data_IF_094457502815
#
_entry.id   IF_094457502815
#
_cell.length_a   1.000
_cell.length_b   1.000
_cell.length_c   1.000
_cell.angle_alpha   90.00
_cell.angle_beta   90.00
_cell.angle_gamma   90.00
#
_symmetry.space_group_name_H-M   'P 1'
#
loop_
_entity.id
_entity.type
_entity.pdbx_description
1 polymer ?
#
# COMPACT_ATOMS: atom_id res chain seq x y z
N UNK A 1 -70.91 43.91 25.00
CA UNK A 1 -71.89 43.30 25.71
C UNK A 1 -71.61 41.98 25.89
N UNK A 2 -71.19 41.03 26.81
CA UNK A 2 -70.81 41.07 28.28
C UNK A 2 -69.33 40.44 28.35
N UNK A 3 -68.65 40.98 28.94
CA UNK A 3 -68.13 40.98 30.96
C UNK A 3 -68.63 39.90 31.42
N UNK A 4 -67.46 39.17 31.87
CA UNK A 4 -67.25 38.39 33.47
C UNK A 4 -67.54 37.28 34.07
N UNK A 5 -66.70 36.21 34.49
CA UNK A 5 -66.81 35.91 35.69
C UNK A 5 -65.50 35.27 36.09
N UNK A 6 -64.97 35.58 37.04
CA UNK A 6 -63.24 35.29 37.70
C UNK A 6 -64.34 33.91 38.87
N UNK A 7 -63.40 33.20 38.63
CA UNK A 7 -62.95 31.86 39.70
C UNK A 7 -62.01 31.56 40.27
N UNK A 8 -61.17 31.82 41.16
CA UNK A 8 -60.01 31.35 41.54
C UNK A 8 -60.56 30.12 42.49
N UNK A 9 -59.89 29.12 42.00
CA UNK A 9 -59.92 27.89 43.10
C UNK A 9 -57.91 27.35 43.79
N UNK A 10 -57.89 27.64 45.02
CA UNK A 10 -56.69 27.52 45.68
C UNK A 10 -57.27 26.07 46.00
N UNK A 11 -55.66 25.03 46.18
CA UNK A 11 -55.55 23.76 46.88
C UNK A 11 -55.51 22.53 46.15
N UNK A 12 -55.10 21.71 46.04
CA UNK A 12 -53.31 20.76 46.60
C UNK A 12 -52.25 20.85 46.21
N UNK A 13 -51.68 20.82 46.46
CA UNK A 13 -49.81 20.39 47.08
C UNK A 13 -50.21 18.71 47.68
N UNK A 14 -50.33 18.06 46.53
CA UNK A 14 -49.45 16.93 46.93
C UNK A 14 -48.50 16.86 46.36
N UNK A 15 -47.40 16.66 47.08
CA UNK A 15 -46.06 16.49 46.56
C UNK A 15 -45.91 15.15 46.10
N UNK A 16 -45.65 14.83 45.03
CA UNK A 16 -44.82 13.52 43.95
C UNK A 16 -43.50 14.00 44.64
N UNK A 17 -43.20 13.55 45.86
CA UNK A 17 -41.85 13.86 45.96
C UNK A 17 -41.62 12.52 44.96
N UNK A 18 -40.73 12.26 44.22
CA UNK A 18 -40.48 11.61 42.92
C UNK A 18 -38.99 11.43 44.14
N UNK A 19 -39.02 10.12 45.22
CA UNK A 19 -37.86 9.94 45.46
C UNK A 19 -36.62 9.42 44.41
N UNK A 20 -35.88 11.02 44.08
CA UNK A 20 -34.77 10.47 43.13
C UNK A 20 -33.90 9.81 44.21
N UNK A 21 -33.57 8.99 44.30
CA UNK A 21 -33.09 8.01 45.13
C UNK A 21 -31.56 8.63 44.49
N UNK A 22 -30.80 8.63 45.00
CA UNK A 22 -29.50 8.70 44.10
C UNK A 22 -28.93 7.50 44.00
N UNK A 23 -29.72 6.97 42.34
CA UNK A 23 -29.39 5.44 42.37
C UNK A 23 -28.01 4.87 42.09
N UNK A 24 -27.21 4.58 42.84
CA UNK A 24 -25.92 3.88 42.83
C UNK A 24 -25.64 3.30 41.56
N UNK A 25 -24.39 3.88 41.61
CA UNK A 25 -23.53 3.11 39.94
C UNK A 25 -22.99 2.12 40.49
N UNK A 26 -23.71 0.79 39.73
CA UNK A 26 -23.48 -0.45 39.66
C UNK A 26 -23.58 -0.82 38.44
N UNK A 27 -23.31 -2.30 38.04
CA UNK A 27 -23.27 -3.16 36.96
C UNK A 27 -24.85 -2.87 36.10
N UNK A 28 -25.64 -3.40 37.55
CA UNK A 28 -26.90 -3.53 36.71
C UNK A 28 -27.65 -2.30 36.78
N UNK A 29 -27.70 -1.38 37.40
CA UNK A 29 -27.99 0.25 37.06
C UNK A 29 -27.64 0.82 35.51
N UNK A 30 -26.44 1.04 35.04
CA UNK A 30 -25.38 0.63 33.91
C UNK A 30 -25.84 0.11 32.87
N UNK A 31 -26.20 -1.41 33.00
CA UNK A 31 -27.21 -2.24 32.25
C UNK A 31 -28.30 -1.92 31.89
N UNK A 32 -29.57 -1.58 33.20
CA UNK A 32 -30.95 -0.53 32.53
C UNK A 32 -30.71 0.93 32.57
N UNK A 33 -29.57 1.60 32.38
CA UNK A 33 -29.69 2.90 31.42
C UNK A 33 -30.02 2.56 30.13
N UNK A 34 -29.52 1.67 29.36
CA UNK A 34 -29.07 1.41 28.09
C UNK A 34 -30.78 1.25 27.30
N UNK A 35 -32.04 0.84 28.25
CA UNK A 35 -33.27 0.93 28.05
C UNK A 35 -33.99 2.54 28.10
N UNK A 36 -33.09 3.63 28.76
CA UNK A 36 -33.83 4.17 29.33
C UNK A 36 -33.30 5.67 28.27
N UNK A 37 -34.52 6.32 27.44
CA UNK A 37 -34.38 7.53 27.24
C UNK A 37 -32.88 8.50 27.60
N UNK A 38 -32.69 9.10 29.15
CA UNK A 38 -31.44 9.55 29.92
C UNK A 38 -30.69 8.95 29.97
N UNK A 39 -30.90 7.14 29.32
CA UNK A 39 -29.68 6.24 29.40
C UNK A 39 -28.13 6.87 28.93
N UNK A 40 -27.99 7.38 27.79
CA UNK A 40 -26.85 7.83 27.23
C UNK A 40 -26.08 8.84 28.19
N UNK A 41 -27.36 9.96 28.67
CA UNK A 41 -26.39 10.98 29.58
C UNK A 41 -26.12 10.31 30.68
N UNK A 42 -26.63 9.65 31.41
CA UNK A 42 -26.05 8.49 32.59
C UNK A 42 -25.06 7.68 32.45
N UNK A 43 -24.49 7.00 31.57
CA UNK A 43 -23.60 6.29 31.33
C UNK A 43 -22.27 7.66 31.08
N UNK A 44 -22.37 8.29 30.01
CA UNK A 44 -21.64 9.23 29.72
C UNK A 44 -20.98 9.83 30.48
N UNK A 45 -22.02 10.22 32.02
CA UNK A 45 -21.40 11.19 33.43
C UNK A 45 -20.69 9.48 34.06
N UNK A 46 -21.11 8.45 33.82
CA UNK A 46 -19.91 7.53 34.63
C UNK A 46 -19.03 7.35 34.15
N UNK A 47 -19.00 7.31 32.90
CA UNK A 47 -17.75 6.80 32.24
C UNK A 47 -16.59 7.84 32.71
N UNK A 48 -16.97 9.42 32.35
CA UNK A 48 -15.74 11.12 33.10
C UNK A 48 -16.13 11.22 34.28
N UNK A 49 -16.60 10.28 35.14
CA UNK A 49 -16.49 10.31 37.01
C UNK A 49 -15.31 9.58 37.24
N UNK A 50 -14.26 10.93 37.44
CA UNK A 50 -13.27 10.72 38.09
C UNK A 50 -12.60 9.55 39.18
N UNK A 51 -13.92 10.09 39.97
CA UNK A 51 -13.73 9.28 41.86
C UNK A 51 -14.45 7.63 41.26
N UNK A 52 -15.43 7.69 40.16
CA UNK A 52 -15.88 6.00 39.72
C UNK A 52 -14.66 5.06 39.87
N UNK A 53 -15.22 3.57 39.99
CA UNK A 53 -14.22 2.87 39.99
C UNK A 53 -14.18 2.12 38.15
N UNK A 54 -12.59 2.14 37.82
CA UNK A 54 -12.41 2.20 36.38
C UNK A 54 -13.26 1.50 35.69
N UNK A 55 -13.77 0.02 36.61
CA UNK A 55 -14.56 -0.69 35.73
C UNK A 55 -16.07 -0.48 35.34
N UNK A 56 -16.55 -0.15 36.44
CA UNK A 56 -17.73 0.66 36.06
C UNK A 56 -17.93 1.79 35.01
N UNK A 57 -16.74 2.46 35.54
CA UNK A 57 -16.60 3.70 33.73
C UNK A 57 -16.76 2.94 32.44
N UNK A 58 -15.55 1.84 32.87
CA UNK A 58 -15.43 0.72 31.31
C UNK A 58 -17.01 0.05 31.08
N UNK A 59 -17.47 -0.43 32.17
CA UNK A 59 -18.66 -1.00 31.54
C UNK A 59 -19.58 0.07 30.73
N UNK A 60 -19.74 1.36 31.79
CA UNK A 60 -20.74 2.21 31.04
C UNK A 60 -20.21 3.10 29.40
N UNK A 61 -19.22 2.83 29.09
CA UNK A 61 -18.53 3.01 27.97
C UNK A 61 -18.81 1.85 26.80
N UNK A 62 -18.52 0.51 27.45
CA UNK A 62 -18.89 -0.18 26.24
C UNK A 62 -20.08 -0.29 26.17
N UNK A 63 -21.47 -0.01 27.10
CA UNK A 63 -22.48 0.41 26.56
C UNK A 63 -22.86 1.32 25.76
N UNK A 64 -22.28 2.36 25.82
CA UNK A 64 -22.21 3.56 24.76
C UNK A 64 -21.97 3.06 23.36
N UNK A 65 -20.76 2.16 22.94
CA UNK A 65 -20.56 1.20 22.04
C UNK A 65 -21.15 0.28 21.63
N UNK A 66 -22.09 -0.18 22.21
CA UNK A 66 -23.29 -1.33 21.59
C UNK A 66 -24.57 -0.30 21.28
N UNK A 67 -24.72 0.90 22.17
CA UNK A 67 -25.28 2.25 21.87
C UNK A 67 -25.22 2.76 20.51
N UNK A 68 -24.12 2.40 19.13
CA UNK A 68 -23.29 3.66 18.36
C UNK A 68 -22.86 4.85 18.96
N UNK A 69 -22.45 5.13 20.14
CA UNK A 69 -22.07 6.02 20.30
C UNK A 69 -20.47 6.38 20.75
N UNK A 70 -19.88 5.40 19.85
CA UNK A 70 -18.24 5.52 19.94
C UNK A 70 -17.66 6.82 19.94
N UNK A 71 -18.29 7.80 18.97
CA UNK A 71 -18.48 9.07 19.15
C UNK A 71 -18.23 9.66 20.10
N UNK A 72 -18.70 9.51 21.23
CA UNK A 72 -18.91 10.19 22.62
C UNK A 72 -17.77 9.58 23.48
N UNK A 73 -17.65 8.13 23.34
CA UNK A 73 -16.94 7.19 23.88
C UNK A 73 -15.19 8.06 23.74
N UNK A 74 -14.89 8.34 22.08
CA UNK A 74 -13.24 8.95 21.66
C UNK A 74 -13.06 9.78 22.28
N UNK A 75 -14.49 11.27 22.12
CA UNK A 75 -14.62 12.25 22.81
C UNK A 75 -13.65 12.63 24.08
N UNK A 76 -14.66 11.87 24.61
CA UNK A 76 -14.16 11.52 26.00
C UNK A 76 -13.18 11.66 27.11
N UNK A 77 -12.45 10.23 26.04
CA UNK A 77 -10.92 9.89 26.39
C UNK A 77 -10.01 10.95 25.34
N UNK A 78 -10.47 11.76 24.56
CA UNK A 78 -9.36 12.63 24.31
C UNK A 78 -9.04 13.53 25.88
N UNK A 79 -10.51 14.26 26.35
CA UNK A 79 -10.05 14.77 27.56
C UNK A 79 -10.01 14.60 28.73
N UNK A 80 -9.90 13.33 28.73
CA UNK A 80 -9.75 12.38 30.47
C UNK A 80 -8.18 12.58 30.72
N UNK A 81 -7.87 12.77 32.30
CA UNK A 81 -6.43 12.90 32.79
C UNK A 81 -5.67 11.33 32.15
N UNK A 82 -4.31 11.99 31.88
CA UNK A 82 -3.95 10.68 31.08
C UNK A 82 -3.71 9.51 32.12
N UNK A 83 -3.84 9.50 33.36
CA UNK A 83 -3.83 8.53 34.75
C UNK A 83 -5.08 7.62 34.52
N UNK A 84 -6.25 9.02 34.63
CA UNK A 84 -7.61 8.09 34.65
C UNK A 84 -7.96 7.32 33.24
N UNK A 85 -7.50 7.75 31.86
CA UNK A 85 -7.87 7.36 30.57
C UNK A 85 -6.71 5.70 30.66
N UNK A 86 -5.70 5.82 30.97
CA UNK A 86 -4.57 4.22 31.36
C UNK A 86 -5.91 3.55 32.09
N UNK A 87 -6.22 4.10 33.22
CA UNK A 87 -7.25 3.09 34.06
C UNK A 87 -8.68 2.32 33.31
N UNK A 88 -8.96 3.22 32.27
CA UNK A 88 -10.46 3.20 31.74
C UNK A 88 -10.08 2.17 30.86
N UNK A 89 -9.29 2.08 29.88
CA UNK A 89 -8.22 0.98 28.93
C UNK A 89 -7.91 0.38 28.92
N UNK A 90 -7.68 -0.08 30.37
CA UNK A 90 -7.33 -1.77 31.03
C UNK A 90 -8.52 -2.33 30.95
N UNK A 91 -9.78 -1.64 31.95
CA UNK A 91 -10.61 -2.22 32.16
C UNK A 91 -11.75 -2.54 30.79
N UNK A 92 -11.68 -1.18 29.81
CA UNK A 92 -12.51 -1.46 28.73
C UNK A 92 -12.20 -2.48 27.35
N UNK A 93 -10.52 -2.48 27.17
CA UNK A 93 -10.47 -3.27 26.06
C UNK A 93 -10.95 -4.68 26.54
N UNK A 94 -10.54 -5.28 27.44
CA UNK A 94 -11.54 -6.67 27.49
C UNK A 94 -12.52 -6.90 27.37
N UNK A 95 -13.54 -6.14 27.98
CA UNK A 95 -15.10 -5.97 27.78
C UNK A 95 -15.60 -5.79 26.22
N UNK A 96 -14.88 -4.44 25.34
CA UNK A 96 -15.14 -5.08 24.12
C UNK A 96 -14.59 -6.24 23.41
N UNK A 97 -13.70 -6.75 23.14
CA UNK A 97 -13.02 -7.52 22.84
C UNK A 97 -14.24 -8.92 23.62
N UNK A 98 -14.91 -9.30 24.61
CA UNK A 98 -16.06 -10.36 25.06
C UNK A 98 -17.21 -9.72 24.04
N UNK A 99 -17.20 -8.73 23.49
CA UNK A 99 -17.92 -8.27 23.04
C UNK A 99 -18.02 -8.52 21.33
N UNK A 100 -16.66 -8.03 20.75
CA UNK A 100 -16.20 -8.10 19.14
C UNK A 100 -16.37 -9.44 19.01
N UNK A 101 -15.66 -10.71 20.09
CA UNK A 101 -15.82 -11.94 20.03
C UNK A 101 -17.03 -12.80 19.03
N UNK A 102 -16.08 -13.75 18.65
CA UNK A 102 -17.15 -14.41 17.46
C UNK A 102 -16.48 -15.68 18.15
N UNK A 103 -18.20 -16.80 18.45
CA UNK A 103 -17.47 -18.13 18.75
C UNK A 103 -17.06 -18.78 17.44
N UNK A 104 -17.23 -19.01 16.58
CA UNK A 104 -16.70 -19.76 15.37
C UNK A 104 -15.79 -19.06 14.43
N UNK A 105 -14.88 -19.56 14.13
CA UNK A 105 -14.03 -18.95 12.98
C UNK A 105 -14.49 -18.44 11.02
N UNK A 106 -15.62 -19.21 11.22
CA UNK A 106 -16.21 -19.58 10.08
C UNK A 106 -17.54 -18.52 9.73
N UNK A 107 -18.14 -18.05 11.32
CA UNK A 107 -18.98 -17.19 10.92
C UNK A 107 -18.16 -15.69 10.79
N UNK A 108 -19.40 -14.93 10.14
CA UNK A 108 -19.40 -13.60 10.07
C UNK A 108 -19.65 -12.83 11.25
N UNK A 109 -18.77 -11.41 11.10
CA UNK A 109 -19.60 -11.01 12.29
C UNK A 109 -20.83 -10.14 12.47
N UNK A 110 -22.02 -9.68 13.35
CA UNK A 110 -23.05 -8.84 13.68
C UNK A 110 -22.59 -7.71 13.77
N UNK A 111 -23.40 -6.38 13.59
CA UNK A 111 -22.87 -5.24 13.24
C UNK A 111 -22.04 -4.88 14.95
N UNK A 112 -23.06 -5.71 16.02
CA UNK A 112 -22.24 -5.07 17.37
C UNK A 112 -20.81 -5.48 17.28
N UNK A 113 -20.26 -6.99 17.10
CA UNK A 113 -19.16 -7.29 17.23
C UNK A 113 -17.77 -6.27 16.03
N UNK A 114 -18.59 -5.32 15.34
CA UNK A 114 -18.15 -5.15 14.00
C UNK A 114 -17.62 -3.98 14.76
N UNK A 115 -18.17 -3.28 15.55
CA UNK A 115 -18.66 -2.47 16.11
C UNK A 115 -17.64 -2.23 17.25
N UNK A 116 -17.54 -3.29 17.68
CA UNK A 116 -16.87 -3.24 19.36
C UNK A 116 -15.30 -3.40 18.81
N UNK A 117 -15.17 -4.24 17.75
CA UNK A 117 -13.56 -4.40 17.38
C UNK A 117 -13.05 -2.97 16.70
N UNK A 118 -14.10 -1.98 15.93
CA UNK A 118 -13.40 -0.95 15.70
C UNK A 118 -13.09 0.23 17.10
N UNK A 119 -13.83 -0.10 17.91
CA UNK A 119 -13.79 0.89 19.07
C UNK A 119 -12.47 0.11 19.78
N UNK A 120 -12.15 -0.80 19.64
CA UNK A 120 -10.62 -1.86 20.33
C UNK A 120 -9.54 -0.70 19.47
N UNK A 121 -9.55 -0.79 18.24
CA UNK A 121 -8.65 -0.09 16.88
C UNK A 121 -8.61 1.40 17.90
N UNK A 122 -9.30 1.96 17.61
CA UNK A 122 -9.84 3.14 18.06
C UNK A 122 -8.75 3.46 19.22
N UNK A 123 -9.09 2.89 20.26
CA UNK A 123 -8.46 2.78 21.53
C UNK A 123 -6.72 2.55 21.62
N UNK A 124 -6.53 1.99 20.50
CA UNK A 124 -4.76 2.33 20.69
C UNK A 124 -4.41 3.57 20.42
N UNK A 125 -4.61 4.51 20.19
CA UNK A 125 -4.43 5.83 19.79
C UNK A 125 -4.17 6.27 21.25
N UNK A 126 -4.76 5.86 22.72
CA UNK A 126 -4.37 6.32 23.70
C UNK A 126 -3.42 4.99 24.66
N UNK A 127 -3.42 4.23 24.26
CA UNK A 127 -3.03 3.08 25.08
C UNK A 127 -1.80 3.19 25.25
N UNK A 128 -1.35 3.02 26.40
CA UNK A 128 0.06 2.25 26.87
C UNK A 128 0.50 0.67 26.01
N UNK A 129 1.93 0.95 25.98
CA UNK A 129 2.36 -0.27 25.23
C UNK A 129 2.01 -1.76 25.42
N UNK A 130 2.01 -1.78 26.77
CA UNK A 130 1.07 -3.15 27.19
C UNK A 130 -0.18 -2.79 26.81
N UNK A 131 -1.24 -1.85 27.11
CA UNK A 131 -2.85 -2.01 26.87
C UNK A 131 -2.51 -2.00 25.09
N UNK A 132 -2.01 -1.81 24.58
CA UNK A 132 -1.63 -1.48 22.98
C UNK A 132 -1.39 -2.84 22.41
N UNK A 133 -0.16 -3.62 23.24
CA UNK A 133 0.22 -5.08 22.79
C UNK A 133 -1.03 -6.11 23.03
N UNK A 134 -1.62 -6.05 24.03
CA UNK A 134 -3.23 -6.49 24.66
C UNK A 134 -4.50 -6.28 23.35
N UNK A 135 -4.52 -5.26 23.09
CA UNK A 135 -5.24 -4.99 21.79
C UNK A 135 -5.11 -5.86 20.53
N UNK A 136 -3.98 -5.50 20.09
CA UNK A 136 -3.36 -6.19 19.03
C UNK A 136 -3.63 -7.25 19.05
N UNK A 137 -3.04 -8.63 20.05
CA UNK A 137 -3.37 -9.88 20.45
C UNK A 137 -5.19 -10.05 20.10
N UNK A 138 -5.70 -9.25 20.33
CA UNK A 138 -7.29 -9.26 20.36
C UNK A 138 -7.49 -8.66 18.73
N UNK A 139 -7.21 -7.92 18.25
CA UNK A 139 -7.39 -8.03 16.89
C UNK A 139 -6.21 -8.78 15.72
N UNK A 140 -5.45 -9.02 16.18
CA UNK A 140 -5.00 -10.96 15.62
C UNK A 140 -5.60 -11.50 15.36
N UNK A 141 -6.47 -11.78 17.04
CA UNK A 141 -7.02 -13.39 17.14
C UNK A 141 -8.63 -12.87 16.36
N UNK A 142 -9.10 -11.35 16.27
CA UNK A 142 -10.06 -11.00 15.08
C UNK A 142 -10.22 -11.41 13.62
N UNK A 143 -8.75 -10.85 13.41
CA UNK A 143 -8.75 -11.11 11.70
C UNK A 143 -8.29 -12.27 11.23
N UNK A 144 -7.41 -12.77 11.92
CA UNK A 144 -6.58 -14.23 11.66
C UNK A 144 -7.24 -15.87 11.58
N UNK A 145 -8.23 -15.59 10.90
CA UNK A 145 -9.11 -16.77 10.98
C UNK A 145 -9.87 -16.77 9.64
N UNK A 146 -10.85 -18.29 9.69
CA UNK A 146 -10.54 -18.78 7.67
C UNK A 146 -11.98 -17.33 7.93
N UNK A 147 -12.69 -17.51 7.96
CA UNK A 147 -13.82 -16.05 7.70
C UNK A 147 -12.83 -14.54 7.37
N UNK A 148 -11.58 -14.67 7.64
CA UNK A 148 -10.89 -13.43 7.00
C UNK A 148 -11.53 -12.69 5.99
N UNK A 149 -11.67 -13.32 4.82
CA UNK A 149 -12.51 -11.93 3.88
C UNK A 149 -13.45 -11.85 3.92
N UNK A 150 -14.21 -12.25 4.46
CA UNK A 150 -15.94 -11.22 4.90
C UNK A 150 -15.04 -10.35 6.19
N UNK A 151 -14.18 -10.69 7.14
CA UNK A 151 -13.86 -9.74 8.10
C UNK A 151 -13.42 -8.72 7.91
N UNK A 152 -12.62 -8.84 6.32
CA UNK A 152 -11.62 -7.55 6.44
C UNK A 152 -12.72 -6.37 5.81
N UNK A 153 -13.57 -6.74 5.31
CA UNK A 153 -14.65 -5.78 4.60
C UNK A 153 -15.15 -4.98 5.38
N UNK A 154 -15.56 -5.19 6.94
CA UNK A 154 -16.32 -5.12 8.43
C UNK A 154 -15.77 -4.10 9.00
N UNK A 155 -16.66 -2.83 8.78
CA UNK A 155 -16.53 -1.81 10.12
C UNK A 155 -15.96 -0.24 9.13
N UNK A 156 -15.77 0.15 10.16
CA UNK A 156 -15.23 1.76 9.75
C UNK A 156 -13.34 2.09 9.29
N UNK A 157 -12.85 0.55 9.82
CA UNK A 157 -11.39 0.33 9.26
C UNK A 157 -11.26 -0.62 8.63
N UNK A 158 -10.85 -0.69 7.29
CA UNK A 158 -9.86 -1.71 6.39
C UNK A 158 -9.56 -2.39 6.98
N UNK A 159 -9.80 -4.38 6.76
CA UNK A 159 -8.83 -5.51 6.81
C UNK A 159 -7.43 -5.38 6.76
N UNK A 160 -6.94 -4.85 5.49
CA UNK A 160 -5.32 -4.83 5.08
C UNK A 160 -4.64 -3.15 6.26
N UNK A 161 -5.67 -2.63 6.37
CA UNK A 161 -4.85 -1.36 6.59
C UNK A 161 -5.29 -1.50 8.46
N UNK A 162 -5.93 -2.58 9.14
CA UNK A 162 -5.48 -3.21 10.24
C UNK A 162 -4.33 -3.59 10.60
N UNK A 163 -4.20 -4.97 9.61
CA UNK A 163 -3.13 -6.17 9.33
C UNK A 163 -1.56 -5.48 9.30
N UNK A 164 -1.63 -4.06 8.43
CA UNK A 164 -0.74 -3.26 8.68
C UNK A 164 -0.15 -3.02 9.68
N UNK A 165 -1.43 -2.18 10.12
CA UNK A 165 -1.09 -1.98 11.92
C UNK A 165 -0.81 -2.61 13.01
N UNK A 166 -0.55 -3.97 12.73
CA UNK A 166 -0.61 -4.93 13.71
C UNK A 166 0.77 -5.53 12.98
N UNK A 167 1.54 -5.93 12.03
CA UNK A 167 2.49 -6.00 11.17
C UNK A 167 3.07 -7.66 11.09
N UNK A 168 4.26 -8.20 11.45
CA UNK A 168 4.34 -9.42 10.85
C UNK A 168 3.73 -10.32 11.95
N UNK A 169 3.50 -10.11 13.05
CA UNK A 169 2.33 -10.89 14.03
C UNK A 169 1.00 -11.45 13.42
N UNK A 170 0.50 -10.89 12.53
CA UNK A 170 -1.00 -10.91 11.82
C UNK A 170 -0.59 -12.20 10.55
N UNK A 171 0.70 -11.32 10.02
CA UNK A 171 1.39 -12.36 8.68
C UNK A 171 1.38 -13.92 9.35
N UNK A 172 1.85 -13.98 10.14
CA UNK A 172 2.22 -15.23 10.35
C UNK A 172 0.89 -16.14 10.89
N UNK A 173 0.23 -15.44 11.67
CA UNK A 173 -1.31 -16.24 11.82
C UNK A 173 -2.08 -16.36 10.22
N UNK A 174 -2.39 -15.34 9.64
CA UNK A 174 -2.97 -15.13 8.30
C UNK A 174 -2.04 -16.20 7.19
N UNK A 175 -0.90 -16.92 7.18
CA UNK A 175 0.01 -17.63 6.65
C UNK A 175 -0.90 -19.73 7.28
N UNK A 176 -1.58 -19.50 8.45
CA UNK A 176 -1.98 -20.65 8.71
C UNK A 176 -3.75 -20.41 8.14
N UNK A 177 -3.99 -19.12 8.23
CA UNK A 177 -5.43 -19.36 7.24
C UNK A 177 -5.54 -19.44 5.87
N UNK A 178 -4.32 -19.69 5.09
CA UNK A 178 -4.61 -19.76 3.96
C UNK A 178 -3.66 -21.07 3.62
N UNK A 179 -3.29 -21.81 4.48
CA UNK A 179 -3.05 -23.44 4.90
C UNK A 179 -3.92 -23.63 4.90
N UNK A 180 -5.02 -23.50 5.72
CA UNK A 180 -6.44 -24.39 6.28
C UNK A 180 -7.37 -24.22 4.51
N UNK A 181 -7.42 -23.12 4.07
CA UNK A 181 -7.79 -22.57 2.72
C UNK A 181 -7.30 -23.94 1.85
N UNK A 182 -6.24 -24.10 1.66
CA UNK A 182 -5.50 -25.00 1.05
C UNK A 182 -5.69 -26.37 1.24
N UNK A 183 -5.63 -26.72 2.41
CA UNK A 183 -5.77 -28.34 3.06
C UNK A 183 -7.22 -28.48 3.29
N UNK A 184 -8.22 -27.57 3.17
CA UNK A 184 -9.71 -28.20 2.92
C UNK A 184 -10.12 -29.22 2.79
N UNK A 185 -10.91 -30.49 3.02
CA UNK A 185 -11.50 -31.41 2.38
C UNK A 185 -11.94 -30.92 0.89
N UNK A 186 -11.82 -31.78 0.18
CA UNK A 186 -12.16 -32.08 -1.66
C UNK A 186 -11.61 -31.46 -2.39
N UNK A 187 -9.99 -30.69 -1.97
CA UNK A 187 -9.72 -29.73 -2.86
C UNK A 187 -8.61 -30.95 -4.09
N UNK A 188 -9.49 -32.31 -4.23
CA UNK A 188 -9.01 -33.57 -5.37
C UNK A 188 -10.11 -32.64 -6.30
N UNK A 189 -11.12 -32.14 -6.02
CA UNK A 189 -11.91 -32.26 -6.73
C UNK A 189 -12.13 -30.65 -7.51
N UNK A 190 -12.33 -30.16 -6.28
CA UNK A 190 -12.34 -28.40 -6.81
C UNK A 190 -11.52 -27.94 -5.23
N UNK A 191 -10.40 -27.29 -6.34
CA UNK A 191 -9.34 -26.19 -5.46
C UNK A 191 -9.93 -25.29 -4.89
N UNK A 192 -10.04 -24.73 -3.74
CA UNK A 192 -10.86 -23.40 -3.08
C UNK A 192 -9.60 -22.17 -3.42
N UNK A 193 -10.71 -21.20 -3.89
CA UNK A 193 -9.52 -19.75 -4.33
C UNK A 193 -9.43 -19.45 -2.63
N UNK A 194 -7.88 -18.54 -2.80
CA UNK A 194 -7.72 -17.94 -2.19
C UNK A 194 -8.05 -16.61 -2.25
N UNK A 195 -8.92 -16.21 -1.33
CA UNK A 195 -9.55 -14.73 -1.29
C UNK A 195 -7.94 -13.50 -1.55
N UNK A 196 -8.87 -12.40 -2.12
CA UNK A 196 -8.20 -11.38 -2.70
C UNK A 196 -7.41 -10.31 -1.27
N UNK A 197 -8.27 -10.53 -0.62
CA UNK A 197 -8.32 -9.65 1.19
C UNK A 197 -7.27 -10.37 1.37
N UNK A 198 -6.83 -11.64 1.69
CA UNK A 198 -6.17 -12.53 2.60
C UNK A 198 -5.00 -12.31 1.99
N UNK A 199 -4.88 -12.66 0.10
CA UNK A 199 -3.31 -12.11 -0.38
C UNK A 199 -3.15 -10.45 0.15
N UNK A 200 -3.86 -9.85 0.20
CA UNK A 200 -3.62 -8.44 0.21
C UNK A 200 -2.90 -7.99 1.75
N UNK A 201 -3.70 -9.10 2.62
CA UNK A 201 -3.86 -9.20 4.22
C UNK A 201 -2.10 -9.59 4.58
N UNK A 202 -1.60 -11.09 3.73
CA UNK A 202 -0.46 -11.39 3.88
C UNK A 202 0.68 -10.39 3.83
N UNK A 203 0.42 -9.67 2.29
CA UNK A 203 1.23 -8.47 1.52
C UNK A 203 1.51 -7.66 2.71
N UNK A 204 0.60 -6.55 3.24
CA UNK A 204 0.43 -5.78 3.86
C UNK A 204 1.10 -6.14 5.23
N UNK A 205 0.98 -7.00 5.91
CA UNK A 205 1.55 -7.26 7.34
C UNK A 205 2.99 -7.33 7.14
N UNK A 206 3.88 -6.97 6.37
CA UNK A 206 5.86 -6.75 6.24
C UNK A 206 6.39 -7.67 6.48
N UNK A 207 5.42 -9.13 7.23
CA UNK A 207 6.43 -10.42 7.58
C UNK A 207 6.95 -10.78 6.38
N UNK A 208 8.96 -10.91 6.42
CA UNK A 208 9.26 -11.14 5.58
C UNK A 208 8.69 -13.08 4.71
N UNK A 209 8.36 -13.31 5.80
CA UNK A 209 7.83 -15.36 5.65
C UNK A 209 7.11 -15.33 5.10
N UNK A 210 5.67 -13.97 5.30
CA UNK A 210 4.45 -13.89 4.36
C UNK A 210 4.84 -13.91 3.06
N UNK A 211 5.74 -12.71 2.56
CA UNK A 211 6.43 -12.37 1.28
C UNK A 211 6.65 -13.32 0.50
N UNK A 212 7.58 -14.39 1.01
CA UNK A 212 7.78 -15.63 0.67
C UNK A 212 6.83 -16.64 0.08
N UNK A 213 6.02 -16.79 1.42
CA UNK A 213 4.94 -17.33 0.92
C UNK A 213 3.88 -17.17 0.10
N UNK A 214 3.82 -15.63 -0.46
CA UNK A 214 2.90 -15.44 -1.20
C UNK A 214 3.81 -15.18 -2.25
N UNK A 215 5.25 -15.46 -2.68
CA UNK A 215 5.64 -15.22 -3.66
C UNK A 215 5.85 -17.04 -4.55
N UNK A 216 5.52 -17.80 -3.10
CA UNK A 216 5.45 -19.31 -3.63
C UNK A 216 4.17 -19.48 -4.20
N UNK A 217 2.57 -18.67 -3.22
CA UNK A 217 1.47 -18.99 -4.12
C UNK A 217 1.48 -18.80 -5.69
N UNK A 218 1.80 -17.47 -5.63
CA UNK A 218 1.92 -16.85 -6.83
C UNK A 218 2.53 -17.93 -8.06
N UNK A 219 3.53 -18.72 -7.73
CA UNK A 219 3.83 -20.14 -8.74
C UNK A 219 2.98 -21.51 -8.05
N UNK A 220 2.38 -21.58 -7.79
CA UNK A 220 1.40 -22.62 -7.54
C UNK A 220 0.17 -22.91 -8.69
N UNK A 221 0.72 -24.08 -8.98
CA UNK A 221 -0.87 -24.56 -10.14
C UNK A 221 -1.88 -25.03 -9.16
N UNK A 222 -3.21 -23.53 -8.58
CA UNK A 222 -3.81 -24.50 -8.32
C UNK A 222 -5.42 -24.83 -9.04
N UNK A 223 -5.48 -24.70 -10.27
CA UNK A 223 -6.66 -24.36 -10.86
C UNK A 223 -7.64 -23.28 -11.43
N UNK A 224 -6.66 -22.02 -10.34
CA UNK A 224 -6.48 -20.70 -10.79
C UNK A 224 -5.80 -20.12 -11.64
N UNK A 225 -5.95 -19.21 -12.54
CA UNK A 225 -5.30 -19.11 -13.33
C UNK A 225 -4.76 -17.26 -13.36
N UNK A 226 -5.71 -16.95 -12.33
CA UNK A 226 -5.65 -15.62 -12.33
C UNK A 226 -4.71 -15.64 -10.59
N UNK A 227 -4.24 -16.54 -9.93
CA UNK A 227 -3.59 -16.68 -9.12
C UNK A 227 -2.28 -15.93 -9.04
N UNK A 228 -1.42 -16.03 -9.78
CA UNK A 228 -0.17 -15.32 -9.72
C UNK A 228 -0.22 -13.93 -9.93
N UNK A 229 -0.89 -13.60 -11.15
CA UNK A 229 -1.71 -12.14 -10.92
C UNK A 229 -2.12 -11.34 -9.77
N UNK A 230 -3.40 -11.81 -8.92
CA UNK A 230 -3.39 -11.43 -7.83
C UNK A 230 -3.18 -11.56 -6.96
N UNK A 231 -1.83 -12.59 -6.70
CA UNK A 231 -0.68 -12.57 -5.46
C UNK A 231 0.17 -11.16 -5.79
N UNK A 232 0.77 -11.33 -7.12
CA UNK A 232 1.71 -9.82 -7.49
C UNK A 232 0.83 -8.61 -7.31
N UNK A 233 -0.42 -8.52 -7.28
CA UNK A 233 -0.87 -7.26 -7.50
C UNK A 233 -1.39 -6.88 -5.75
N UNK A 234 -1.28 -8.01 -5.56
CA UNK A 234 -1.44 -7.54 -3.77
C UNK A 234 -0.11 -7.10 -3.31
N UNK A 235 0.88 -7.38 -3.32
CA UNK A 235 2.32 -7.00 -3.11
C UNK A 235 2.11 -5.73 -3.55
N UNK A 236 1.88 -5.83 -5.30
CA UNK A 236 2.33 -4.29 -5.35
C UNK A 236 1.41 -3.10 -4.80
N UNK A 237 -0.12 -3.50 -4.49
CA UNK A 237 -0.86 -2.37 -3.83
C UNK A 237 0.31 -2.33 -2.12
N UNK A 238 0.51 -3.45 -1.42
CA UNK A 238 1.37 -2.98 -0.33
C UNK A 238 2.50 -2.17 -0.13
N UNK A 239 3.33 -2.22 -1.28
CA UNK A 239 4.75 -1.52 -1.40
C UNK A 239 4.83 -0.51 -2.15
N UNK A 240 4.17 -0.45 -3.36
CA UNK A 240 4.23 0.19 -4.42
C UNK A 240 2.96 1.48 -4.68
N UNK A 241 1.70 0.91 -4.21
CA UNK A 241 0.68 2.02 -4.70
C UNK A 241 -0.45 1.20 -4.09
N UNK A 242 -0.97 1.72 -2.64
CA UNK A 242 -2.10 0.95 -1.98
C UNK A 242 -3.31 1.88 -2.31
N UNK A 243 -3.50 2.86 -3.40
CA UNK A 243 -5.19 3.76 -3.76
C UNK A 243 -5.30 4.77 -2.80
N UNK A 244 -4.23 5.04 -1.58
CA UNK A 244 -4.81 5.57 -0.59
C UNK A 244 -5.45 4.84 0.83
N UNK A 245 -5.49 3.65 0.61
CA UNK A 245 -5.93 2.37 1.70
C UNK A 245 -5.43 2.74 3.02
N UNK A 246 -4.20 2.66 2.72
CA UNK A 246 -3.38 2.35 4.20
C UNK A 246 -1.75 3.07 3.55
N UNK A 247 -0.66 3.24 4.41
CA UNK A 247 0.39 3.76 4.58
C UNK A 247 1.18 2.47 3.99
N UNK A 248 1.83 2.56 2.94
CA UNK A 248 3.24 2.13 2.10
C UNK A 248 3.76 0.74 3.15
N UNK A 249 3.99 -0.41 2.78
CA UNK A 249 4.83 -0.57 3.50
C UNK A 249 6.09 -0.38 2.85
N UNK A 250 7.31 -0.39 4.63
CA UNK A 250 8.62 -0.23 4.07
C UNK A 250 9.43 -1.23 3.22
N UNK A 251 10.20 -1.16 2.77
CA UNK A 251 10.64 -2.30 1.78
C UNK A 251 11.61 -3.42 2.21
N UNK A 252 12.09 -3.31 3.96
CA UNK A 252 12.98 -3.99 4.60
C UNK A 252 12.56 -5.41 4.30
N UNK A 253 11.24 -6.06 4.46
CA UNK A 253 10.56 -7.20 4.01
C UNK A 253 10.93 -7.76 2.89
N UNK A 254 11.18 -6.76 1.86
CA UNK A 254 11.23 -7.42 0.44
C UNK A 254 13.06 -7.74 0.52
N UNK A 255 13.90 -7.38 0.65
CA UNK A 255 14.81 -7.78 0.52
C UNK A 255 15.67 -9.34 0.67
N UNK A 256 14.88 -9.37 1.87
CA UNK A 256 15.53 -11.57 2.26
C UNK A 256 14.67 -12.20 0.62
N UNK A 257 13.56 -11.50 0.00
CA UNK A 257 12.96 -12.16 -0.76
C UNK A 257 13.29 -11.59 -2.55
N UNK A 258 14.28 -10.52 -2.59
CA UNK A 258 14.87 -10.39 -3.07
C UNK A 258 14.98 -11.05 -4.99
N UNK A 259 15.59 -12.35 -4.91
CA UNK A 259 15.96 -13.23 -5.72
C UNK A 259 14.85 -14.15 -6.68
N UNK A 260 14.12 -14.01 -5.66
CA UNK A 260 12.19 -14.62 -6.02
C UNK A 260 11.86 -13.74 -7.02
N UNK A 261 11.74 -12.34 -6.77
CA UNK A 261 11.01 -11.61 -7.22
C UNK A 261 11.76 -11.24 -8.63
N UNK A 262 12.83 -11.12 -8.49
CA UNK A 262 13.84 -11.39 -9.82
C UNK A 262 13.68 -12.23 -10.44
N UNK A 263 13.05 -13.27 -10.31
CA UNK A 263 12.83 -14.77 -10.94
C UNK A 263 11.89 -14.70 -11.63
N UNK A 264 10.71 -13.77 -10.83
CA UNK A 264 9.65 -13.59 -11.25
C UNK A 264 10.00 -12.77 -13.00
N UNK A 265 10.25 -11.53 -12.50
CA UNK A 265 10.43 -10.30 -13.37
C UNK A 265 11.58 -10.71 -14.60
N UNK A 266 12.35 -12.15 -14.42
CA UNK A 266 12.80 -12.69 -15.34
C UNK A 266 11.87 -13.42 -16.42
N UNK A 267 11.35 -14.04 -15.88
CA UNK A 267 10.74 -15.13 -16.87
C UNK A 267 9.29 -14.75 -17.58
N UNK A 268 9.89 -15.07 -19.16
CA UNK A 268 9.63 -14.90 -20.00
C UNK A 268 8.05 -15.63 -20.03
N UNK A 269 7.57 -16.42 -19.48
CA UNK A 269 6.65 -17.31 -19.61
C UNK A 269 5.45 -16.28 -18.68
N UNK A 270 5.84 -15.53 -18.14
CA UNK A 270 4.84 -15.10 -17.02
C UNK A 270 3.89 -14.02 -18.12
N UNK A 271 3.13 -14.08 -17.10
CA UNK A 271 2.05 -12.28 -17.74
C UNK A 271 2.74 -11.03 -17.45
N UNK A 272 3.01 -9.77 -18.54
CA UNK A 272 3.35 -8.57 -18.60
C UNK A 272 2.96 -7.78 -17.31
N UNK A 273 1.94 -8.07 -16.82
CA UNK A 273 1.32 -7.13 -15.63
C UNK A 273 1.89 -7.72 -14.19
N UNK A 274 2.05 -9.20 -14.10
CA UNK A 274 3.30 -9.56 -13.08
C UNK A 274 4.17 -9.79 -13.37
N UNK A 275 5.06 -9.68 -14.61
CA UNK A 275 6.64 -9.04 -14.81
C UNK A 275 6.41 -7.62 -14.45
N UNK A 276 5.68 -6.43 -14.33
CA UNK A 276 6.02 -5.40 -14.70
C UNK A 276 5.79 -5.23 -13.01
N UNK A 277 4.81 -5.40 -12.26
CA UNK A 277 4.22 -5.14 -10.75
C UNK A 277 5.74 -6.21 -10.08
N UNK A 278 7.00 -7.09 -10.53
CA UNK A 278 7.43 -7.37 -9.70
C UNK A 278 8.65 -6.77 -10.63
N UNK A 279 8.89 -6.27 -11.54
CA UNK A 279 10.02 -4.42 -11.89
C UNK A 279 9.61 -3.65 -10.61
N UNK A 280 8.60 -3.59 -10.57
CA UNK A 280 8.45 -1.93 -9.65
C UNK A 280 8.49 -2.58 -8.21
N UNK A 281 8.33 -3.87 -7.78
CA UNK A 281 9.28 -4.46 -6.23
C UNK A 281 10.28 -4.08 -6.04
N UNK A 282 11.15 -4.79 -7.35
CA UNK A 282 12.26 -4.93 -7.34
C UNK A 282 13.03 -3.50 -7.17
N UNK A 283 12.49 -2.36 -7.38
CA UNK A 283 12.50 -1.03 -7.59
C UNK A 283 12.37 -0.15 -5.95
N UNK A 284 11.25 -0.84 -5.63
CA UNK A 284 10.75 -0.07 -4.21
C UNK A 284 11.95 -0.70 -3.11
N UNK A 285 12.84 -2.26 -3.39
CA UNK A 285 13.60 -2.10 -2.21
C UNK A 285 14.79 -0.74 -2.15
N UNK A 286 14.65 -0.06 -3.37
CA UNK A 286 15.92 0.83 -3.02
C UNK A 286 17.36 1.04 -3.26
N UNK A 287 18.16 1.86 -3.09
CA UNK A 287 19.43 1.69 -3.41
C UNK A 287 20.66 1.19 -2.18
N UNK A 288 21.26 0.31 -2.38
CA UNK A 288 21.58 -0.11 -3.31
C UNK A 288 20.97 -1.35 -4.33
N UNK A 289 20.65 -2.11 -3.12
CA UNK A 289 19.52 -3.48 -3.59
C UNK A 289 19.08 -3.58 -4.86
N UNK A 290 18.05 -2.70 -5.13
CA UNK A 290 17.30 -2.62 -6.27
C UNK A 290 18.52 -2.08 -8.04
N UNK A 291 19.70 -1.61 -7.50
CA UNK A 291 20.16 -1.48 -9.00
C UNK A 291 21.05 -2.35 -9.63
N UNK A 292 21.90 -3.53 -8.79
CA UNK A 292 22.30 -4.62 -9.88
C UNK A 292 21.25 -5.63 -10.27
N UNK A 293 19.87 -6.03 -9.66
CA UNK A 293 19.12 -7.18 -10.34
C UNK A 293 18.75 -6.21 -11.38
N UNK A 294 18.08 -5.14 -11.59
CA UNK A 294 17.32 -4.25 -12.47
C UNK A 294 18.48 -4.41 -13.82
N UNK A 295 19.72 -3.85 -13.54
CA UNK A 295 21.33 -4.13 -14.84
C UNK A 295 21.28 -5.10 -15.30
N UNK A 296 20.80 -6.37 -14.75
CA UNK A 296 21.14 -7.54 -14.99
C UNK A 296 20.01 -7.60 -15.60
N UNK A 297 19.01 -7.22 -15.77
CA UNK A 297 17.62 -7.27 -16.52
C UNK A 297 17.32 -6.81 -18.46
N UNK A 298 18.08 -5.77 -17.66
CA UNK A 298 18.42 -4.89 -19.28
C UNK A 298 19.31 -5.85 -20.57
N UNK A 299 20.25 -6.79 -19.91
CA UNK A 299 20.25 -7.53 -20.78
C UNK A 299 19.65 -8.82 -21.06
N UNK A 300 19.04 -9.39 -20.78
CA UNK A 300 18.16 -10.28 -20.82
C UNK A 300 17.53 -10.12 -21.62
N UNK A 301 17.44 -11.24 -22.64
CA UNK A 301 16.59 -11.13 -23.96
C UNK A 301 14.98 -11.31 -23.60
N UNK A 302 13.90 -10.86 -23.97
CA UNK A 302 12.96 -11.09 -23.49
C UNK A 302 12.17 -11.31 -24.61
N UNK A 303 10.54 -11.98 -24.49
CA UNK A 303 9.70 -12.19 -25.54
C UNK A 303 8.92 -10.54 -25.43
N UNK A 304 9.05 -9.66 -24.98
CA UNK A 304 8.30 -8.84 -25.10
C UNK A 304 9.71 -7.55 -25.22
N UNK A 305 9.98 -7.13 -26.35
CA UNK A 305 10.70 -6.25 -27.41
C UNK A 305 10.75 -4.96 -25.79
N UNK A 306 9.70 -4.66 -25.53
CA UNK A 306 9.38 -3.73 -24.37
C UNK A 306 10.67 -3.42 -22.94
N UNK A 307 10.31 -4.73 -22.81
CA UNK A 307 11.22 -5.06 -21.36
C UNK A 307 12.57 -4.77 -21.08
N UNK A 308 12.85 -4.77 -22.05
CA UNK A 308 14.87 -3.63 -22.00
C UNK A 308 14.58 -2.20 -21.71
N UNK A 309 13.88 -1.22 -21.94
CA UNK A 309 13.43 0.10 -21.65
C UNK A 309 12.53 0.08 -20.06
N UNK A 310 11.91 -1.01 -19.85
CA UNK A 310 11.10 -0.87 -18.68
C UNK A 310 12.81 -1.38 -17.22
N UNK A 311 13.27 -2.05 -18.14
CA UNK A 311 14.23 -2.45 -16.79
C UNK A 311 15.20 -1.54 -16.85
N UNK A 312 15.60 -0.96 -18.07
CA UNK A 312 16.84 0.36 -18.34
C UNK A 312 15.96 1.65 -17.26
N UNK A 313 14.71 1.94 -17.63
CA UNK A 313 13.94 3.13 -16.79
C UNK A 313 13.97 2.68 -15.56
N UNK A 314 13.68 1.54 -14.69
CA UNK A 314 13.72 1.72 -13.13
C UNK A 314 15.35 1.31 -12.84
N UNK A 315 16.18 0.83 -13.44
CA UNK A 315 17.59 1.29 -13.06
C UNK A 315 17.94 2.25 -13.14
N UNK A 316 17.49 3.34 -13.86
CA UNK A 316 18.08 4.83 -13.57
C UNK A 316 17.12 5.26 -12.55
N UNK A 317 15.93 4.98 -12.40
CA UNK A 317 15.42 5.51 -11.22
C UNK A 317 15.95 5.12 -9.91
N UNK A 318 16.45 4.01 -9.74
CA UNK A 318 16.71 3.06 -8.86
C UNK A 318 18.40 3.85 -8.20
N UNK A 319 19.02 4.27 -9.15
CA UNK A 319 20.31 4.50 -9.21
C UNK A 319 20.70 6.16 -9.26
N UNK A 320 19.62 6.57 -10.06
CA UNK A 320 20.25 8.34 -10.17
C UNK A 320 21.40 8.43 -11.47
N UNK A 321 21.54 9.66 -11.60
CA UNK A 321 22.93 9.99 -12.58
C UNK A 321 23.95 9.29 -11.64
N UNK A 322 24.56 8.10 -11.28
CA UNK A 322 24.78 7.31 -10.96
C UNK A 322 24.94 6.40 -11.62
N UNK A 323 24.04 5.65 -12.34
CA UNK A 323 23.72 4.64 -12.72
C UNK A 323 23.56 4.78 -14.43
N UNK A 324 23.59 6.09 -14.96
CA UNK A 324 23.69 6.45 -16.13
C UNK A 324 24.61 5.78 -17.01
N UNK A 325 25.94 5.76 -16.73
CA UNK A 325 26.52 4.75 -18.03
C UNK A 325 26.93 3.50 -17.82
N UNK A 326 26.20 2.41 -16.81
CA UNK A 326 26.21 1.38 -16.52
C UNK A 326 24.75 0.94 -17.05
N UNK A 327 23.74 1.77 -17.10
CA UNK A 327 22.50 1.02 -17.71
C UNK A 327 22.56 1.24 -19.20
N UNK A 328 23.28 2.63 -19.76
CA UNK A 328 22.88 2.65 -21.21
C UNK A 328 24.03 1.97 -22.06
N UNK A 329 25.17 1.59 -21.01
CA UNK A 329 26.23 0.27 -21.70
C UNK A 329 25.17 -0.89 -21.16
N UNK A 330 24.66 -1.40 -20.71
CA UNK A 330 23.70 -2.26 -20.24
C UNK A 330 22.60 -2.58 -21.53
N UNK A 331 22.27 -1.94 -22.29
CA UNK A 331 21.38 -1.82 -23.28
C UNK A 331 22.22 -2.74 -24.49
N UNK A 332 21.58 -3.52 -25.06
CA UNK A 332 22.16 -4.74 -26.23
C UNK A 332 22.37 -3.35 -27.40
N UNK A 333 23.79 -3.98 -28.04
CA UNK A 333 24.03 -3.37 -28.88
C UNK A 333 23.50 -3.20 -30.37
N UNK A 334 23.54 -4.65 -30.60
CA UNK A 334 22.20 -5.51 -31.52
C UNK A 334 20.88 -5.48 -31.29
N UNK A 335 19.98 -4.91 -32.14
CA UNK A 335 19.01 -5.18 -31.79
C UNK A 335 17.82 -4.12 -32.76
N UNK A 336 16.68 -4.06 -32.67
CA UNK A 336 15.84 -3.07 -33.14
C UNK A 336 15.05 -2.21 -31.43
N UNK A 337 15.44 -1.01 -31.67
CA UNK A 337 14.90 0.50 -31.22
C UNK A 337 14.26 1.17 -31.09
N UNK A 338 12.85 1.40 -30.96
CA UNK A 338 11.86 2.07 -31.10
C UNK A 338 12.16 3.87 -30.66
N UNK A 339 12.49 4.79 -31.42
CA UNK A 339 12.91 5.78 -30.74
C UNK A 339 11.66 6.49 -29.78
N UNK A 340 10.59 6.49 -29.79
CA UNK A 340 9.88 7.30 -29.02
C UNK A 340 9.90 6.40 -27.65
N UNK A 341 9.94 5.05 -27.75
CA UNK A 341 10.38 4.62 -26.59
C UNK A 341 11.54 4.40 -25.48
N UNK A 342 12.89 4.68 -26.36
CA UNK A 342 14.18 4.67 -25.96
C UNK A 342 14.00 6.20 -25.83
N UNK A 343 13.78 7.40 -26.45
CA UNK A 343 13.64 8.24 -25.83
C UNK A 343 12.63 8.90 -24.59
N UNK A 344 11.28 8.26 -24.23
CA UNK A 344 10.85 8.44 -23.52
C UNK A 344 10.83 7.67 -22.16
N UNK A 345 11.82 6.53 -22.22
CA UNK A 345 11.79 6.15 -21.24
C UNK A 345 13.37 5.71 -20.47
N UNK A 346 14.07 6.55 -21.38
CA UNK A 346 16.07 6.74 -21.41
C UNK A 346 16.58 7.69 -21.15
N UNK A 347 16.74 8.26 -22.65
CA UNK A 347 16.53 9.56 -23.08
C UNK A 347 15.95 11.16 -22.18
N UNK A 348 14.64 11.24 -22.15
CA UNK A 348 14.37 12.35 -21.60
C UNK A 348 14.56 12.10 -19.74
N UNK A 349 14.45 11.02 -19.29
CA UNK A 349 14.63 10.63 -17.79
C UNK A 349 16.04 11.24 -17.41
N UNK A 350 16.98 10.44 -18.23
CA UNK A 350 18.49 11.03 -17.90
C UNK A 350 18.57 12.87 -17.91
N UNK A 351 17.96 13.54 -19.31
CA UNK A 351 17.91 14.95 -19.23
C UNK A 351 17.10 15.79 -18.02
N UNK A 352 16.37 14.81 -17.11
CA UNK A 352 16.04 15.55 -15.91
C UNK A 352 16.50 15.05 -15.01
N UNK A 353 17.83 14.40 -14.91
CA UNK A 353 18.28 14.49 -13.41
C UNK A 353 19.33 15.21 -12.92
N UNK A 354 19.74 15.16 -11.65
CA UNK A 354 20.69 16.17 -10.84
C UNK A 354 21.78 15.56 -10.32
N UNK A 355 23.08 15.74 -10.51
CA UNK A 355 23.14 17.28 -10.72
C UNK A 355 23.47 16.77 -12.17
N UNK A 356 22.90 18.05 -13.14
CA UNK A 356 22.70 18.84 -14.52
C UNK A 356 24.56 18.52 -14.86
N UNK A 357 25.34 18.97 -14.48
CA UNK A 357 27.22 18.99 -15.11
C UNK A 357 27.57 17.48 -15.11
N UNK A 358 27.36 17.09 -13.75
CA UNK A 358 27.37 15.21 -13.93
C UNK A 358 27.02 14.37 -14.89
N UNK A 359 25.64 14.98 -15.04
CA UNK A 359 24.79 14.34 -15.86
C UNK A 359 25.50 14.03 -17.39
N UNK A 360 25.86 15.44 -18.37
CA UNK A 360 26.20 16.33 -19.06
C UNK A 360 28.09 15.93 -19.17
N UNK A 361 28.99 16.00 -18.05
CA UNK A 361 29.86 15.06 -18.32
C UNK A 361 29.63 13.36 -18.34
N UNK A 362 28.79 12.85 -17.65
CA UNK A 362 28.76 11.27 -18.24
C UNK A 362 28.21 10.77 -19.38
N UNK A 363 27.28 11.82 -20.33
CA UNK A 363 26.55 11.90 -21.50
C UNK A 363 27.91 11.72 -22.88
N UNK A 364 29.03 13.14 -22.31
CA UNK A 364 29.90 13.31 -23.10
C UNK A 364 30.95 11.89 -22.97
N UNK A 365 31.19 11.00 -22.19
CA UNK A 365 31.84 9.82 -22.29
C UNK A 365 31.21 8.71 -22.79
N UNK A 366 29.75 8.68 -22.70
CA UNK A 366 29.02 7.83 -23.51
C UNK A 366 28.95 7.97 -24.91
N UNK A 367 29.18 9.30 -25.91
CA UNK A 367 29.72 9.88 -27.09
C UNK A 367 30.77 9.08 -27.69
N UNK A 368 31.93 8.92 -27.09
CA UNK A 368 33.25 8.19 -27.14
C UNK A 368 32.96 6.54 -27.15
N UNK A 369 31.84 6.44 -26.38
CA UNK A 369 31.61 4.51 -26.19
C UNK A 369 31.74 4.07 -27.67
N UNK A 370 31.90 2.40 -27.67
CA UNK A 370 31.84 1.74 -28.44
C UNK A 370 30.77 1.31 -29.05
N UNK A 371 30.07 1.04 -28.51
CA UNK A 371 28.39 0.81 -28.20
C UNK A 371 27.69 2.38 -29.26
N UNK A 372 27.05 1.56 -30.23
CA UNK A 372 26.23 2.60 -31.49
C UNK A 372 24.68 2.83 -30.47
N UNK A 373 24.19 2.30 -29.52
CA UNK A 373 23.19 2.20 -28.94
C UNK A 373 23.62 3.54 -27.36
N UNK A 374 24.49 3.30 -27.26
CA UNK A 374 24.86 4.28 -25.84
C UNK A 374 25.31 5.75 -26.93
N UNK A 375 25.82 5.73 -27.87
CA UNK A 375 26.61 7.15 -28.33
C UNK A 375 24.57 7.30 -28.75
N UNK A 376 23.71 7.03 -28.79
CA UNK A 376 22.54 7.52 -29.29
C UNK A 376 21.51 7.98 -28.36
N UNK A 377 21.76 7.16 -27.25
CA UNK A 377 21.15 7.24 -26.34
C UNK A 377 21.75 8.87 -25.48
N UNK A 378 23.22 8.70 -25.71
CA UNK A 378 23.86 10.20 -25.32
C UNK A 378 23.53 11.73 -25.72
N UNK A 379 23.14 11.28 -27.39
CA UNK A 379 23.37 12.03 -28.16
C UNK A 379 21.76 12.99 -28.33
N UNK A 380 20.79 12.00 -28.02
CA UNK A 380 19.35 12.14 -27.53
C UNK A 380 19.14 13.14 -26.56
N UNK A 381 19.75 12.23 -25.55
CA UNK A 381 19.60 12.92 -23.76
C UNK A 381 20.02 14.64 -23.98
N UNK A 382 21.74 14.73 -24.66
CA UNK A 382 22.27 16.58 -24.30
C UNK A 382 21.64 17.01 -25.10
N UNK A 383 20.79 16.68 -26.37
CA UNK A 383 19.84 17.80 -27.62
C UNK A 383 18.78 17.65 -26.64
N UNK A 384 17.40 16.49 -25.52
CA UNK A 384 16.76 16.64 -24.71
C UNK A 384 17.23 18.17 -23.56
N UNK A 385 18.29 18.10 -23.10
CA UNK A 385 19.29 19.13 -22.17
C UNK A 385 19.37 20.38 -22.97
N UNK A 386 18.97 20.73 -24.04
CA UNK A 386 19.63 21.82 -24.80
C UNK A 386 20.80 22.49 -24.64
N UNK A 387 21.73 20.96 -24.49
CA UNK A 387 23.50 21.16 -24.48
C UNK A 387 24.16 21.79 -25.54
N UNK A 388 23.95 23.50 -25.90
CA UNK A 388 24.73 23.81 -26.71
C UNK A 388 26.01 23.97 -27.41
N UNK A 389 26.92 23.34 -26.12
CA UNK A 389 28.17 23.25 -25.99
C UNK A 389 28.43 22.32 -26.57
N UNK A 390 27.55 21.24 -26.13
CA UNK A 390 27.94 19.57 -27.07
C UNK A 390 27.47 19.54 -28.34
N UNK A 391 27.10 21.00 -29.53
CA UNK A 391 26.66 20.87 -30.76
C UNK A 391 27.74 19.95 -31.65
N UNK A 392 29.21 20.03 -30.86
CA UNK A 392 30.19 20.30 -31.61
C UNK A 392 30.48 18.63 -31.77
N UNK A 393 30.29 18.14 -30.58
CA UNK A 393 30.83 16.87 -30.21
C UNK A 393 29.71 15.80 -30.38
N UNK A 394 28.60 15.96 -30.52
CA UNK A 394 27.38 15.58 -31.37
C UNK A 394 27.72 15.37 -33.18
N UNK A 395 27.89 16.30 -33.47
CA UNK A 395 28.49 16.37 -34.94
C UNK A 395 29.86 16.05 -35.16
N UNK A 396 30.56 15.57 -34.49
CA UNK A 396 31.76 14.79 -34.80
C UNK A 396 31.64 13.22 -35.14
N UNK A 397 30.16 13.03 -34.16
CA UNK A 397 29.11 11.55 -34.78
C UNK A 397 29.20 11.33 -36.56
N UNK A 398 28.90 12.53 -37.27
CA UNK A 398 28.22 12.63 -38.64
C UNK A 398 28.83 11.70 -39.39
N UNK A 399 30.10 11.01 -39.42
CA UNK A 399 30.76 10.11 -40.36
C UNK A 399 29.95 8.43 -39.89
N UNK A 400 29.69 8.22 -39.13
CA UNK A 400 28.85 7.50 -38.66
C UNK A 400 27.82 6.20 -39.38
N UNK A 401 27.79 5.41 -39.72
CA UNK A 401 26.99 5.05 -41.06
C UNK A 401 26.04 3.56 -40.71
N UNK A 402 26.64 3.39 -38.95
CA UNK A 402 25.53 2.67 -38.26
C UNK A 402 24.09 2.62 -38.37
N UNK A 403 23.35 2.16 -38.75
CA UNK A 403 22.32 2.29 -38.68
C UNK A 403 21.47 1.77 -37.90
N UNK A 404 20.65 2.87 -37.13
CA UNK A 404 19.37 2.96 -35.98
C UNK A 404 18.78 1.85 -36.19
N UNK A 405 18.49 0.30 -36.05
CA UNK A 405 17.85 -0.21 -36.34
C UNK A 405 16.49 -0.01 -35.59
N UNK A 406 15.12 0.13 -36.43
CA UNK A 406 14.28 -0.10 -35.32
C UNK A 406 13.64 1.07 -35.35
N UNK A 407 14.15 2.47 -35.82
CA UNK A 407 13.90 3.95 -35.53
C UNK A 407 12.62 4.11 -35.07
N UNK A 408 12.05 3.81 -36.46
CA UNK A 408 10.65 4.12 -36.56
C UNK A 408 9.56 3.26 -36.02
N UNK A 409 10.33 1.90 -35.12
CA UNK A 409 9.11 0.95 -34.87
C UNK A 409 8.53 0.07 -36.30
N UNK A 410 7.59 -0.67 -35.85
CA UNK A 410 6.92 -2.01 -36.64
C UNK A 410 5.69 -1.08 -37.45
N UNK A 411 5.60 0.45 -37.09
CA UNK A 411 4.62 1.44 -37.81
C UNK A 411 5.08 2.24 -38.43
N UNK A 412 6.55 1.84 -39.42
CA UNK A 412 6.98 2.53 -40.26
C UNK A 412 5.59 3.16 -41.67
N UNK A 413 5.24 3.57 -41.17
CA UNK A 413 3.94 4.24 -42.25
C UNK A 413 4.02 4.47 -43.67
N UNK A 414 5.15 5.00 -43.48
CA UNK A 414 6.02 5.58 -44.83
C UNK A 414 7.01 5.01 -45.28
N UNK A 415 7.95 3.57 -44.60
CA UNK A 415 8.61 2.82 -45.54
C UNK A 415 9.68 3.55 -45.38
N UNK A 416 10.02 4.52 -44.38
CA UNK A 416 11.37 5.17 -44.44
C UNK A 416 12.52 4.36 -44.11
N UNK A 417 13.72 4.61 -44.29
CA UNK A 417 14.62 3.78 -43.83
C UNK A 417 15.15 4.71 -43.01
N UNK A 418 15.84 3.58 -41.97
CA UNK A 418 16.38 3.53 -40.70
C UNK A 418 17.29 4.42 -40.88
N UNK A 419 17.03 5.34 -40.09
CA UNK A 419 18.67 6.36 -40.65
C UNK A 419 19.79 6.31 -39.84
N UNK A 420 21.19 6.51 -40.32
CA UNK A 420 22.31 6.34 -39.35
C UNK A 420 22.26 6.98 -38.41
N UNK A 421 23.59 6.65 -37.58
CA UNK A 421 23.79 7.02 -36.67
C UNK A 421 24.43 8.59 -36.93
N UNK A 422 24.69 8.33 -37.68
CA UNK A 422 25.52 10.04 -38.55
C UNK A 422 24.56 10.64 -38.41
N UNK A 423 23.79 10.59 -39.66
CA UNK A 423 22.18 11.21 -40.18
C UNK A 423 21.90 11.85 -38.59
N UNK A 424 21.49 11.19 -37.83
CA UNK A 424 20.48 11.89 -36.57
C UNK A 424 21.65 12.40 -35.90
N UNK A 425 22.56 12.29 -35.94
CA UNK A 425 23.92 13.33 -35.19
C UNK A 425 23.90 14.50 -36.00
N UNK A 426 24.23 14.79 -37.02
CA UNK A 426 23.86 15.91 -37.58
C UNK A 426 22.77 16.97 -37.61
N UNK A 427 21.29 16.38 -37.55
CA UNK A 427 20.31 16.75 -37.33
C UNK A 427 19.97 17.50 -35.68
N UNK A 428 20.37 16.71 -34.66
CA UNK A 428 20.75 17.33 -33.37
C UNK A 428 21.68 18.29 -33.19
N UNK A 429 22.73 18.01 -33.71
CA UNK A 429 23.86 19.37 -33.60
C UNK A 429 23.46 20.37 -34.53
N UNK A 430 22.25 20.71 -35.50
CA UNK A 430 21.67 21.62 -36.02
C UNK A 430 20.84 21.94 -35.09
N UNK A 431 19.83 21.71 -34.55
CA UNK A 431 18.77 22.28 -33.57
C UNK A 431 19.47 22.82 -32.69
N UNK A 432 20.54 22.28 -31.72
CA UNK A 432 21.11 23.00 -30.85
C UNK A 432 21.85 24.21 -31.31
N UNK A 433 22.43 23.85 -32.74
CA UNK A 433 23.42 25.20 -32.80
C UNK A 433 22.30 25.91 -33.32
N UNK A 434 21.03 25.84 -33.86
CA UNK A 434 19.92 27.19 -34.81
C UNK A 434 19.22 27.64 -33.40
N UNK A 435 19.19 27.00 -32.04
CA UNK A 435 18.34 27.23 -30.78
C UNK A 435 16.92 26.94 -31.01
N UNK A 436 16.55 26.42 -32.90
CA UNK A 436 15.45 26.21 -32.55
C UNK A 436 14.64 24.67 -32.64
N UNK A 437 14.11 24.22 -31.79
CA UNK A 437 13.27 22.65 -31.78
C UNK A 437 12.17 23.07 -33.03
N UNK A 438 12.73 21.60 -33.76
CA UNK A 438 11.67 21.37 -34.76
C UNK A 438 10.27 20.99 -34.80
#
# INVERSE_FOLDING_TARGET
MLARALTIAVALLLGSGTLAGCEKTDHDNIDKWTRTQKGPGKLKKAMLDEDLDADLSAHAAANLVKMQKDAEVRAALETMSPGRRTQLISALAPRLWNIARIESENNLPNAMQIMAKDALISLRKWADDAQRAQIDNYLVDWYAVSSYEGRAQGGATLGPAVVRMLGPRAGKKLMAVVNSVIAAPGQDKVKNRIGDELLLGLAVSGDPEAIKYLLDIARMDRGDPSLGKRTMSALYKAYIDPGGLFDIVGPEPLVPNLDAIVSIAKDDSIPGQMTNDAVALIRAVGPPHCLAPLLAMVRVPHREARFKYVAAYNALMCGGAKAIADVVRGLPDAGAYVREELQGSISNEIAKMNPREGVQATLRELLKDQSTIAKWVAMEALATMKSTEDAPKIAALAGNKERLVGYWGERNAENKPDPTLGQRAKELAAELSTGQPK
#
